data_IF_698530705430
#
_entry.id   IF_698530705430
#
_cell.length_a   1.000
_cell.length_b   1.000
_cell.length_c   1.000
_cell.angle_alpha   90.00
_cell.angle_beta   90.00
_cell.angle_gamma   90.00
#
_symmetry.space_group_name_H-M   'P 1'
#
loop_
_entity.id
_entity.type
_entity.pdbx_description
1 polymer ?
#
# COMPACT_ATOMS: atom_id res chain seq x y z
N UNK A 1 -3.08 32.80 -38.58
CA UNK A 1 -2.73 31.50 -38.30
C UNK A 1 -2.47 31.57 -36.94
N UNK A 2 -3.17 30.35 -36.10
CA UNK A 2 -3.04 30.44 -35.21
C UNK A 2 -2.20 28.40 -35.25
N UNK A 3 -0.98 28.81 -34.62
CA UNK A 3 -0.37 27.58 -34.70
C UNK A 3 -0.86 26.93 -33.69
N UNK A 4 -2.10 25.59 -33.51
CA UNK A 4 -2.43 24.59 -32.23
C UNK A 4 -0.42 23.97 -32.19
N UNK A 5 0.14 24.50 -31.11
CA UNK A 5 1.15 23.58 -30.54
C UNK A 5 0.31 21.96 -29.84
N UNK A 6 0.31 20.67 -31.11
CA UNK A 6 0.13 19.68 -30.42
C UNK A 6 0.25 19.51 -29.04
N UNK A 7 -0.21 19.01 -28.43
CA UNK A 7 0.12 18.01 -26.86
C UNK A 7 0.58 17.04 -27.36
N UNK A 8 1.99 17.01 -27.16
CA UNK A 8 2.72 15.40 -26.96
C UNK A 8 2.01 14.76 -26.43
N UNK A 9 1.08 13.76 -26.19
CA UNK A 9 0.81 13.30 -25.79
C UNK A 9 2.32 12.09 -25.56
N UNK A 10 2.55 12.27 -24.36
CA UNK A 10 3.50 10.93 -23.87
C UNK A 10 2.89 9.96 -23.66
N UNK A 11 3.65 9.15 -24.86
CA UNK A 11 2.81 7.72 -24.27
C UNK A 11 3.59 7.17 -23.55
N UNK A 12 3.00 7.15 -22.07
CA UNK A 12 2.90 6.00 -21.18
C UNK A 12 3.30 4.13 -21.39
N UNK A 13 4.45 4.29 -21.30
CA UNK A 13 5.19 2.76 -21.45
C UNK A 13 4.50 1.93 -20.36
N UNK A 14 4.33 0.62 -20.38
CA UNK A 14 3.50 -0.59 -19.37
C UNK A 14 4.64 -1.34 -19.02
N UNK A 15 5.04 -1.25 -17.64
CA UNK A 15 5.82 -2.51 -17.46
C UNK A 15 5.33 -3.30 -16.53
N UNK A 16 5.74 -4.85 -17.01
CA UNK A 16 4.37 -5.72 -16.09
C UNK A 16 5.83 -6.47 -14.98
N UNK A 17 5.17 -6.79 -13.91
CA UNK A 17 5.08 -7.09 -12.64
C UNK A 17 4.18 -8.48 -12.22
N UNK A 18 5.18 -9.37 -12.42
CA UNK A 18 4.53 -10.71 -11.53
C UNK A 18 4.00 -10.93 -10.48
N UNK A 19 2.93 -11.39 -10.36
CA UNK A 19 2.41 -11.31 -8.45
C UNK A 19 2.91 -12.92 -8.42
N UNK A 20 3.77 -12.33 -6.43
CA UNK A 20 4.32 -13.46 -5.47
C UNK A 20 3.12 -13.29 -4.79
N UNK A 21 3.79 -14.33 -4.36
CA UNK A 21 2.75 -14.61 -3.05
C UNK A 21 3.35 -14.28 -1.49
N UNK A 22 2.27 -13.70 -1.23
CA UNK A 22 2.98 -12.91 -0.01
C UNK A 22 3.43 -13.50 1.39
N UNK A 23 4.99 -13.69 1.80
CA UNK A 23 5.30 -14.28 2.74
C UNK A 23 5.73 -13.07 3.56
N UNK A 24 6.13 -13.51 5.17
CA UNK A 24 6.90 -12.46 5.72
C UNK A 24 8.70 -12.56 5.54
N UNK A 25 9.05 -13.60 4.75
CA UNK A 25 10.40 -13.29 4.42
C UNK A 25 9.88 -12.23 2.95
N UNK A 26 9.50 -12.54 2.24
CA UNK A 26 9.00 -11.77 0.72
C UNK A 26 9.01 -10.76 1.27
N UNK A 27 8.14 -10.21 2.32
CA UNK A 27 7.87 -9.04 2.70
C UNK A 27 8.68 -7.93 3.17
N UNK A 28 9.69 -8.74 4.14
CA UNK A 28 10.19 -7.81 4.56
C UNK A 28 10.97 -6.47 4.88
N UNK A 29 11.36 -6.16 3.48
CA UNK A 29 11.79 -4.87 3.00
C UNK A 29 10.66 -3.77 2.94
N UNK A 30 9.03 -4.38 3.03
CA UNK A 30 8.11 -3.02 2.65
C UNK A 30 7.67 -3.08 4.15
N UNK A 31 7.67 -4.53 5.11
CA UNK A 31 6.55 -4.04 6.07
C UNK A 31 6.62 -5.27 6.79
N UNK A 32 5.26 -5.88 7.70
CA UNK A 32 5.20 -7.06 8.46
C UNK A 32 3.98 -7.55 8.71
N UNK A 33 3.99 -8.58 7.91
CA UNK A 33 2.30 -9.60 7.62
C UNK A 33 2.28 -9.55 9.31
N UNK A 34 0.76 -9.23 9.68
CA UNK A 34 -0.08 -9.71 10.19
C UNK A 34 -0.93 -10.65 10.53
N UNK A 35 -0.29 -11.59 10.36
CA UNK A 35 -1.16 -13.38 10.44
C UNK A 35 -0.29 -14.41 11.44
N UNK A 36 -0.87 -15.27 11.16
CA UNK A 36 -0.15 -16.13 12.29
C UNK A 36 1.07 -16.66 11.77
N UNK A 37 2.23 -16.44 12.95
CA UNK A 37 3.28 -16.43 12.24
C UNK A 37 4.09 -17.80 13.69
N UNK A 38 4.62 -18.92 13.43
CA UNK A 38 4.89 -19.60 14.44
C UNK A 38 6.33 -19.87 14.59
N UNK A 39 7.15 -18.42 14.21
CA UNK A 39 8.46 -18.45 14.57
C UNK A 39 8.57 -17.33 15.66
N UNK A 40 7.50 -16.90 15.62
CA UNK A 40 7.38 -15.71 16.34
C UNK A 40 6.85 -16.18 17.95
N UNK A 41 7.18 -16.35 19.15
CA UNK A 41 6.84 -16.73 20.10
C UNK A 41 5.89 -16.04 21.20
N UNK A 42 4.90 -16.59 21.65
CA UNK A 42 3.95 -15.99 22.21
C UNK A 42 4.79 -15.02 23.59
N UNK A 43 3.67 -13.84 23.88
CA UNK A 43 3.94 -13.26 25.03
C UNK A 43 4.08 -14.35 26.16
N UNK A 44 4.23 -14.46 27.53
CA UNK A 44 3.89 -14.94 28.81
C UNK A 44 2.73 -14.66 29.34
N UNK A 45 1.69 -14.71 28.42
CA UNK A 45 0.22 -14.20 29.37
C UNK A 45 -0.47 -15.04 29.46
N UNK A 46 -0.63 -15.30 31.22
CA UNK A 46 -1.60 -16.36 31.38
C UNK A 46 -3.01 -16.25 32.12
N UNK A 47 -2.96 -14.96 32.11
CA UNK A 47 -4.60 -14.34 32.11
C UNK A 47 -5.94 -15.15 31.32
N UNK A 48 -5.68 -15.71 29.89
CA UNK A 48 -6.68 -16.49 29.70
C UNK A 48 -6.55 -17.97 29.43
N UNK A 49 -6.02 -18.95 30.64
CA UNK A 49 -5.43 -19.90 31.16
C UNK A 49 -5.13 -20.87 29.80
N UNK A 50 -4.60 -20.02 28.86
CA UNK A 50 -4.00 -20.63 27.93
C UNK A 50 -4.73 -20.40 26.22
N UNK A 51 -5.84 -20.26 26.56
CA UNK A 51 -6.80 -19.65 25.53
C UNK A 51 -6.24 -18.70 24.18
N UNK A 52 -5.87 -17.53 24.82
CA UNK A 52 -5.04 -16.75 23.88
C UNK A 52 -4.09 -16.82 23.83
N UNK A 53 -3.13 -16.63 22.51
CA UNK A 53 -1.85 -16.20 22.77
C UNK A 53 -1.44 -15.32 21.99
N UNK A 54 -1.05 -14.31 22.23
CA UNK A 54 -0.60 -13.04 21.96
C UNK A 54 0.75 -12.51 21.42
N UNK A 55 0.68 -12.34 20.08
CA UNK A 55 2.39 -12.34 19.82
C UNK A 55 2.59 -10.90 19.07
N UNK A 56 3.77 -10.25 19.59
CA UNK A 56 4.12 -8.98 19.30
C UNK A 56 5.11 -9.09 17.71
N UNK A 57 4.17 -9.16 16.30
CA UNK A 57 4.85 -9.13 14.84
C UNK A 57 5.23 -7.80 14.36
N UNK A 58 4.97 -6.59 14.75
CA UNK A 58 5.83 -5.44 14.49
C UNK A 58 5.44 -4.63 15.59
N UNK A 59 5.92 -3.30 15.51
CA UNK A 59 6.11 -2.12 15.95
C UNK A 59 4.65 -1.20 15.30
N UNK A 60 4.05 -0.75 15.83
CA UNK A 60 2.64 0.18 14.90
C UNK A 60 3.59 1.71 15.67
N UNK A 61 3.69 2.54 14.22
CA UNK A 61 3.83 4.18 14.39
C UNK A 61 2.85 4.60 14.12
N UNK A 62 2.45 5.77 15.02
CA UNK A 62 1.37 6.78 14.67
C UNK A 62 1.48 7.62 16.14
N UNK A 63 0.19 8.58 15.94
CA UNK A 63 -0.03 9.66 16.97
C UNK A 63 -1.63 9.70 17.36
N UNK A 64 -1.86 10.40 18.00
CA UNK A 64 -3.31 10.33 18.71
C UNK A 64 -3.97 10.71 17.32
N UNK A 65 -3.73 10.91 16.46
CA UNK A 65 -5.07 11.14 14.90
C UNK A 65 -4.71 10.21 14.37
N UNK A 66 -4.18 8.82 14.58
CA UNK A 66 -4.81 7.70 14.32
C UNK A 66 -6.29 7.51 14.19
N UNK A 67 -6.47 6.99 13.10
CA UNK A 67 -8.28 6.43 12.60
C UNK A 67 -8.13 5.40 11.16
N UNK A 68 -9.35 4.42 11.92
CA UNK A 68 -9.49 2.96 11.28
C UNK A 68 -10.68 2.51 10.08
N UNK A 69 -10.71 3.62 9.30
CA UNK A 69 -11.68 3.66 8.31
C UNK A 69 -12.11 2.04 7.68
N UNK A 70 -13.03 2.22 6.88
CA UNK A 70 -13.16 0.67 6.25
C UNK A 70 -13.32 1.38 4.73
N UNK A 71 -12.26 0.79 3.54
CA UNK A 71 -12.80 1.16 2.48
C UNK A 71 -13.83 0.01 1.76
N UNK A 72 -14.49 0.39 0.95
CA UNK A 72 -15.16 -0.80 -0.28
C UNK A 72 -14.63 -0.38 -1.18
N UNK A 73 -13.79 -1.69 -1.72
CA UNK A 73 -13.27 -1.93 -3.11
C UNK A 73 -14.02 -2.71 -4.00
N UNK A 74 -13.81 -1.98 -5.25
CA UNK A 74 -14.20 -2.61 -6.47
C UNK A 74 -13.08 -3.04 -7.16
N UNK A 75 -13.32 -4.43 -8.18
CA UNK A 75 -12.24 -4.07 -8.78
C UNK A 75 -12.16 -3.19 -9.55
N UNK A 76 -11.00 -2.95 -9.84
CA UNK A 76 -10.24 -2.13 -11.25
C UNK A 76 -9.38 -3.18 -12.31
N UNK A 77 -8.77 -2.06 -13.17
CA UNK A 77 -7.87 -2.91 -14.21
C UNK A 77 -6.34 -3.26 -13.39
N UNK A 78 -5.70 -4.36 -13.71
CA UNK A 78 -4.38 -4.31 -12.63
C UNK A 78 -3.38 -3.49 -13.21
N UNK A 79 -3.62 -2.09 -13.08
CA UNK A 79 -2.66 -1.26 -13.23
C UNK A 79 -2.39 -0.13 -12.82
N UNK A 80 -1.10 -0.29 -11.99
CA UNK A 80 -0.95 0.63 -11.19
C UNK A 80 -0.91 2.32 -11.93
N UNK A 81 -1.10 3.62 -11.14
CA UNK A 81 -0.55 4.46 -12.28
C UNK A 81 -0.06 5.32 -11.12
N UNK A 82 -0.32 5.07 -9.93
CA UNK A 82 0.37 5.90 -8.77
C UNK A 82 1.26 4.97 -8.23
N UNK A 83 2.11 5.34 -6.98
CA UNK A 83 2.35 5.32 -5.74
C UNK A 83 2.73 6.41 -4.81
N UNK A 84 2.24 5.70 -3.96
CA UNK A 84 2.06 6.68 -2.23
C UNK A 84 3.01 5.92 -1.54
N UNK A 85 3.40 7.07 -0.34
CA UNK A 85 4.51 6.45 1.08
C UNK A 85 3.56 7.53 2.12
N UNK A 86 4.19 6.98 3.24
CA UNK A 86 3.76 7.97 4.62
C UNK A 86 4.66 8.40 5.23
N UNK A 87 4.63 8.91 5.93
CA UNK A 87 5.99 9.63 6.89
C UNK A 87 6.21 9.77 8.28
N UNK A 88 4.73 9.75 8.96
CA UNK A 88 4.80 9.54 10.37
C UNK A 88 3.89 8.81 11.03
N UNK A 89 3.33 7.66 10.19
CA UNK A 89 3.05 6.08 10.55
C UNK A 89 3.14 4.91 9.87
N UNK A 90 3.05 4.12 10.28
CA UNK A 90 2.85 2.79 9.70
C UNK A 90 1.36 2.84 9.52
N UNK A 91 1.45 2.26 8.34
CA UNK A 91 0.09 2.40 7.60
C UNK A 91 -0.21 0.52 7.95
N UNK A 92 -1.93 0.02 8.47
CA UNK A 92 -1.97 -1.11 7.96
C UNK A 92 -3.42 -1.80 6.88
N UNK A 93 -3.28 -2.45 6.65
CA UNK A 93 -4.39 -2.91 5.58
C UNK A 93 -4.90 -4.54 6.21
N UNK A 94 -5.89 -4.65 6.55
CA UNK A 94 -6.61 -5.83 6.64
C UNK A 94 -8.37 -5.91 5.82
N UNK A 95 -7.80 -7.35 4.89
CA UNK A 95 -8.80 -7.32 3.96
C UNK A 95 -10.12 -8.63 4.83
N UNK A 96 -11.45 -7.59 5.13
CA UNK A 96 -12.53 -8.83 5.99
C UNK A 96 -13.13 -9.36 5.14
N UNK A 97 -13.42 -10.54 5.96
CA UNK A 97 -14.17 -11.73 5.19
C UNK A 97 -12.92 -12.90 4.72
N UNK A 98 -12.26 -12.56 5.23
CA UNK A 98 -10.88 -13.48 3.95
C UNK A 98 -10.61 -13.04 2.76
N UNK A 99 -11.13 -12.56 2.04
CA UNK A 99 -10.98 -11.97 0.78
C UNK A 99 -9.55 -11.64 0.24
N UNK A 100 -9.17 -11.87 -0.77
CA UNK A 100 -7.85 -12.10 -1.38
C UNK A 100 -7.70 -10.75 -2.22
N UNK A 101 -6.42 -10.09 -2.07
CA UNK A 101 -6.31 -8.99 -2.57
C UNK A 101 -4.80 -8.54 -2.57
N UNK A 102 -4.38 -7.88 -3.54
CA UNK A 102 -3.05 -7.79 -4.11
C UNK A 102 -2.26 -6.66 -3.83
N UNK A 103 -1.07 -5.98 -3.43
CA UNK A 103 -0.28 -5.18 -3.29
C UNK A 103 1.24 -4.50 -4.22
N UNK A 104 1.00 -3.63 -4.91
CA UNK A 104 1.83 -3.09 -5.32
C UNK A 104 3.38 -2.17 -4.55
N UNK A 105 4.15 -2.54 -4.30
CA UNK A 105 5.41 -1.72 -3.19
C UNK A 105 6.80 -1.72 -3.70
N UNK A 106 7.57 -0.77 -3.28
CA UNK A 106 8.16 -0.63 -3.46
C UNK A 106 8.83 -0.08 -2.01
N UNK A 107 10.51 -0.90 -1.95
CA UNK A 107 10.95 -0.55 -0.72
C UNK A 107 10.95 1.29 -0.75
N UNK A 108 10.93 1.65 0.98
CA UNK A 108 11.33 3.30 1.33
C UNK A 108 12.45 3.77 0.33
N UNK A 109 12.36 4.88 0.05
CA UNK A 109 13.78 5.79 -0.63
C UNK A 109 13.51 6.91 -0.27
N UNK A 110 14.93 7.66 -0.12
CA UNK A 110 15.54 8.53 0.38
C UNK A 110 15.07 9.76 -0.56
N UNK A 111 14.86 9.42 -1.77
CA UNK A 111 14.28 10.04 -3.18
C UNK A 111 12.87 10.56 -2.53
N UNK A 112 12.23 11.57 -3.37
CA UNK A 112 10.98 12.24 -3.43
C UNK A 112 9.70 11.13 -4.26
N UNK A 113 10.66 10.01 -5.08
CA UNK A 113 10.25 9.18 -5.82
C UNK A 113 10.14 7.05 -5.48
N UNK A 114 9.95 6.77 -6.26
CA UNK A 114 9.65 5.03 -5.76
C UNK A 114 10.98 4.58 -6.63
N UNK A 115 11.73 3.22 -6.35
CA UNK A 115 12.64 3.01 -7.24
C UNK A 115 11.53 1.43 -7.82
N UNK A 116 11.38 2.09 -9.46
CA UNK A 116 10.22 1.13 -9.85
C UNK A 116 10.90 -0.46 -10.29
N UNK A 117 12.11 -0.79 -10.24
CA UNK A 117 13.42 -1.50 -10.40
C UNK A 117 13.20 -2.31 -9.06
N UNK A 118 12.87 -1.84 -7.96
CA UNK A 118 12.47 -2.90 -6.97
C UNK A 118 10.93 -2.89 -6.59
N UNK A 119 10.24 -2.55 -7.81
CA UNK A 119 8.60 -2.68 -7.60
C UNK A 119 8.22 -4.57 -7.68
N UNK A 120 7.42 -4.58 -6.71
CA UNK A 120 7.25 -5.94 -6.39
C UNK A 120 5.24 -6.09 -6.10
N UNK A 121 4.90 -6.83 -6.91
CA UNK A 121 3.71 -7.18 -6.72
C UNK A 121 3.24 -8.24 -5.52
N UNK A 122 2.54 -8.56 -4.54
CA UNK A 122 2.11 -9.79 -3.80
C UNK A 122 0.81 -9.65 -3.81
N UNK A 123 0.13 -11.24 -3.69
CA UNK A 123 -0.97 -11.97 -3.22
C UNK A 123 -0.84 -12.01 -2.06
N UNK A 124 -2.10 -11.16 -1.43
CA UNK A 124 -2.50 -11.96 0.39
C UNK A 124 -3.92 -12.69 -0.29
N UNK A 125 -3.78 -13.71 0.40
CA UNK A 125 -4.77 -14.96 0.42
C UNK A 125 -6.08 -15.02 1.25
N UNK A 126 -5.73 -13.57 2.24
CA UNK A 126 -6.80 -13.07 2.67
C UNK A 126 -6.61 -13.53 4.29
N UNK A 127 -5.64 -14.06 4.68
CA UNK A 127 -5.38 -14.99 5.75
C UNK A 127 -4.76 -14.05 7.51
N UNK A 128 -4.16 -13.09 6.59
CA UNK A 128 -3.61 -11.78 7.08
C UNK A 128 -3.38 -10.35 6.80
N UNK A 129 -3.06 -9.75 7.59
CA UNK A 129 -3.37 -8.52 7.53
C UNK A 129 -1.99 -7.93 7.03
N UNK A 130 -1.73 -7.02 6.72
CA UNK A 130 -0.08 -6.58 6.28
C UNK A 130 0.02 -4.53 6.78
N UNK A 131 1.19 -4.65 7.64
CA UNK A 131 1.45 -3.08 7.99
C UNK A 131 2.88 -2.74 6.80
N UNK A 132 2.85 -1.59 6.48
CA UNK A 132 3.78 -1.12 5.60
C UNK A 132 4.65 -0.36 6.94
N UNK A 133 6.02 -0.56 6.56
CA UNK A 133 6.84 0.46 7.04
C UNK A 133 6.79 2.27 6.48
N UNK A 134 7.07 2.45 7.53
CA UNK A 134 7.79 3.79 7.56
C UNK A 134 8.06 4.08 5.71
N UNK A 135 7.29 4.67 5.37
CA UNK A 135 8.21 5.47 3.90
C UNK A 135 8.15 4.36 3.01
N UNK A 136 7.48 3.53 2.98
CA UNK A 136 7.44 2.33 1.87
C UNK A 136 6.07 2.80 0.70
N UNK A 137 6.32 2.30 -0.42
CA UNK A 137 5.79 2.68 -1.62
C UNK A 137 4.79 2.14 -1.75
N UNK A 138 3.53 2.61 -2.28
CA UNK A 138 2.77 0.91 -2.57
C UNK A 138 1.36 1.72 -2.97
N UNK A 139 0.81 1.58 -3.89
CA UNK A 139 -0.63 1.59 -4.44
C UNK A 139 -1.52 1.26 -3.72
N UNK A 140 -2.74 1.46 -3.65
CA UNK A 140 -4.03 1.03 -3.45
C UNK A 140 -4.32 -0.45 -3.39
N UNK A 141 -4.92 -0.95 -2.26
CA UNK A 141 -5.28 -2.44 -2.81
C UNK A 141 -5.73 -2.80 -4.01
N UNK A 142 -5.47 -3.80 -5.25
CA UNK A 142 -6.38 -4.29 -5.84
C UNK A 142 -6.83 -5.75 -5.35
N UNK A 143 -8.39 -5.28 -5.12
CA UNK A 143 -9.25 -6.58 -5.19
C UNK A 143 -9.18 -7.50 -6.07
N UNK A 144 -9.59 -8.84 -5.67
CA UNK A 144 -9.83 -9.70 -6.49
C UNK A 144 -11.50 -10.09 -6.48
N UNK A 145 -12.43 -9.76 -5.83
CA UNK A 145 -13.62 -9.77 -5.59
C UNK A 145 -14.13 -8.60 -5.74
N UNK A 146 -15.61 -7.82 -6.01
CA UNK A 146 -16.25 -6.62 -5.95
C UNK A 146 -16.84 -6.56 -4.32
N UNK A 147 -16.88 -5.38 -3.85
CA UNK A 147 -17.43 -4.99 -3.06
C UNK A 147 -16.49 -5.81 -1.37
N UNK A 148 -15.12 -5.74 -2.01
CA UNK A 148 -14.34 -6.26 -0.82
C UNK A 148 -13.96 -5.09 0.29
N UNK A 149 -14.06 -5.22 1.54
CA UNK A 149 -14.40 -4.19 2.75
C UNK A 149 -12.51 -4.37 3.36
N UNK A 150 -11.75 -3.45 3.16
CA UNK A 150 -10.34 -3.03 3.36
C UNK A 150 -10.37 -2.27 4.57
N UNK A 151 -10.27 -2.71 6.17
CA UNK A 151 -9.97 -2.14 7.05
C UNK A 151 -8.45 -1.42 7.02
N UNK A 152 -8.33 -0.24 6.95
CA UNK A 152 -7.44 0.73 7.30
C UNK A 152 -6.60 0.83 8.42
N UNK A 153 -5.41 1.29 9.43
CA UNK A 153 -5.30 1.84 9.99
C UNK A 153 -4.29 2.71 9.64
N UNK A 154 -4.66 4.41 10.03
CA UNK A 154 -3.86 5.26 8.84
C UNK A 154 -3.68 6.31 10.05
N UNK A 155 -3.02 7.39 10.09
CA UNK A 155 -3.95 8.71 10.55
C UNK A 155 -4.80 9.62 9.81
N UNK A 156 -5.52 10.27 10.24
CA UNK A 156 -6.78 11.23 9.27
C UNK A 156 -5.58 12.09 8.42
N UNK A 157 -4.52 12.54 8.29
CA UNK A 157 -3.67 13.54 7.48
C UNK A 157 -3.56 13.05 6.20
N UNK A 158 -3.56 11.45 6.17
CA UNK A 158 -3.09 10.77 4.98
C UNK A 158 -4.86 11.22 4.05
N UNK A 159 -5.47 10.63 4.29
CA UNK A 159 -7.27 10.95 4.13
C UNK A 159 -7.15 12.28 3.70
N UNK A 160 -7.37 13.33 4.44
CA UNK A 160 -7.52 14.60 4.20
C UNK A 160 -6.27 15.31 3.31
N UNK A 161 -5.07 14.65 3.07
CA UNK A 161 -4.35 14.86 1.95
C UNK A 161 -4.39 14.46 0.48
N UNK A 162 -5.63 13.50 0.70
CA UNK A 162 -6.08 13.58 -1.18
C UNK A 162 -7.19 14.46 -1.38
N UNK A 163 -8.18 15.03 -0.45
CA UNK A 163 -8.57 16.64 -0.83
C UNK A 163 -8.12 16.98 -2.30
N UNK A 164 -9.33 17.42 -3.02
CA UNK A 164 -8.82 18.08 -4.71
C UNK A 164 -8.16 19.03 -4.57
N UNK A 165 -8.11 20.30 -3.56
CA UNK A 165 -7.23 21.09 -2.78
C UNK A 165 -5.63 21.03 -3.09
N UNK A 166 -5.69 19.89 -2.40
CA UNK A 166 -3.90 18.57 -2.51
C UNK A 166 -3.22 18.51 -3.49
N UNK A 167 -4.24 18.25 -4.57
CA UNK A 167 -3.92 17.46 -5.56
C UNK A 167 -3.69 18.78 -6.74
N UNK A 168 -2.02 18.54 -7.22
CA UNK A 168 -1.59 19.18 -8.61
C UNK A 168 -0.99 18.25 -9.36
N UNK A 169 -1.54 18.49 -10.73
CA UNK A 169 -1.11 17.56 -11.21
C UNK A 169 -1.22 16.26 -11.54
N UNK A 170 -2.30 15.31 -10.49
CA UNK A 170 -2.89 13.69 -10.32
C UNK A 170 -2.05 13.45 -8.93
N UNK A 171 -0.72 14.54 -8.51
CA UNK A 171 -0.20 14.13 -7.23
C UNK A 171 -0.47 14.85 -6.10
N UNK A 172 -0.05 14.02 -4.68
CA UNK A 172 -0.58 15.09 -3.42
C UNK A 172 0.56 14.79 -2.69
N UNK A 173 0.99 15.68 -2.30
CA UNK A 173 2.01 16.23 -1.09
C UNK A 173 1.52 16.85 0.14
N UNK A 174 1.74 15.72 0.84
CA UNK A 174 1.59 16.72 2.75
C UNK A 174 2.99 16.52 3.24
N UNK A 175 3.20 16.99 4.76
CA UNK A 175 3.91 16.06 5.48
C UNK A 175 4.10 14.95 5.87
N UNK A 176 2.87 14.34 5.40
CA UNK A 176 2.42 12.61 5.50
C UNK A 176 2.71 12.33 4.84
N UNK A 177 1.79 12.60 3.50
CA UNK A 177 1.55 11.92 2.24
C UNK A 177 2.30 11.97 1.09
N UNK A 178 3.24 11.12 -0.03
CA UNK A 178 3.27 12.01 -0.83
C UNK A 178 2.75 10.90 -2.07
N UNK A 179 2.08 11.10 -2.64
CA UNK A 179 1.64 10.18 -3.83
C UNK A 179 2.10 10.72 -5.37
N UNK A 180 2.59 10.04 -6.17
CA UNK A 180 3.31 10.43 -7.14
C UNK A 180 2.51 9.80 -8.50
N UNK A 181 2.41 10.33 -9.38
CA UNK A 181 1.57 9.34 -10.80
C UNK A 181 2.72 8.99 -11.42
N UNK A 182 2.90 7.93 -11.68
CA UNK A 182 4.11 7.07 -12.56
C UNK A 182 4.10 7.73 -13.42
N UNK A 183 3.21 7.46 -14.58
CA UNK A 183 3.51 8.11 -15.72
C UNK A 183 3.56 9.48 -15.68
N UNK A 184 3.93 10.33 -15.22
CA UNK A 184 4.17 11.74 -15.26
C UNK A 184 5.48 11.69 -14.95
N UNK A 185 5.83 10.84 -14.09
CA UNK A 185 7.54 11.26 -13.34
C UNK A 185 8.46 10.15 -13.90
N UNK A 186 7.83 8.75 -14.73
CA UNK A 186 8.61 8.06 -15.30
C UNK A 186 8.53 7.75 -16.84
N UNK A 187 7.03 8.01 -17.17
CA UNK A 187 6.59 7.54 -18.40
C UNK A 187 6.03 6.01 -18.82
N UNK A 188 6.11 5.82 -17.15
CA UNK A 188 5.62 4.41 -16.81
C UNK A 188 4.67 4.31 -15.79
N UNK A 189 3.29 3.00 -16.38
CA UNK A 189 2.74 2.19 -15.48
C UNK A 189 3.08 0.89 -15.23
N UNK A 190 2.49 0.96 -14.49
CA UNK A 190 2.98 -1.27 -13.96
C UNK A 190 1.65 -1.85 -13.61
N UNK A 191 1.56 -2.99 -15.13
CA UNK A 191 0.56 -4.04 -14.70
C UNK A 191 1.00 -4.67 -14.17
N UNK A 192 0.28 -5.24 -13.42
CA UNK A 192 0.27 -6.87 -12.34
C UNK A 192 -0.19 -7.93 -13.47
N UNK A 193 0.65 -8.43 -13.49
CA UNK A 193 0.44 -10.17 -14.23
C UNK A 193 0.19 -10.94 -12.78
N UNK A 194 -0.99 -11.65 -13.17
CA UNK A 194 -1.23 -12.99 -12.73
C UNK A 194 -0.38 -14.94 -12.30
#
# INVERSE_FOLDING_TARGET
MFNFKGSLVKNIEIKTVKVETATPEALAPFGVVLGRNENVKPLPINLYNGTVQVRRLGEFISDETTEIPVCTVQRRPLVAEYMERHHKHTQTFVSLGAKPFIMLLSPPTETELPNLDEARAFLFDGTAGFMLNIGTWHEFPFVLLDDTDVLTILRSEATNGLEIDNVIGNEAVSPDLEKRDMGARFGVNIAIEL
#
